data_IF_978088458404
#
_entry.id   IF_978088458404
#
_cell.length_a   1.000
_cell.length_b   1.000
_cell.length_c   1.000
_cell.angle_alpha   90.00
_cell.angle_beta   90.00
_cell.angle_gamma   90.00
#
_symmetry.space_group_name_H-M   'P 1'
#
loop_
_entity.id
_entity.type
_entity.pdbx_description
1 polymer ?
#
# COMPACT_ATOMS: atom_id res chain seq x y z
N UNK A 1 -4.35 11.93 4.89
CA UNK A 1 -3.82 11.63 5.07
C UNK A 1 -2.94 11.50 3.77
N UNK A 2 -1.48 12.08 3.41
CA UNK A 2 -0.91 11.56 2.46
C UNK A 2 0.08 10.23 2.35
N UNK A 3 0.28 9.92 3.56
CA UNK A 3 1.66 8.35 3.50
C UNK A 3 1.13 7.84 4.47
N UNK A 4 1.41 6.61 4.40
CA UNK A 4 0.86 5.59 5.33
C UNK A 4 2.60 5.06 6.08
N UNK A 5 2.74 4.85 7.10
CA UNK A 5 3.79 4.14 7.60
C UNK A 5 3.43 2.84 8.69
N UNK A 6 4.29 1.83 8.01
CA UNK A 6 4.17 0.48 8.73
C UNK A 6 5.90 -0.18 9.35
N UNK A 7 5.62 -0.25 10.85
CA UNK A 7 6.60 -0.70 11.51
C UNK A 7 6.65 -1.72 11.66
N UNK A 8 7.83 -2.79 11.90
CA UNK A 8 7.77 -3.90 12.64
C UNK A 8 8.82 -3.78 13.94
N UNK A 9 7.98 -4.11 15.19
CA UNK A 9 8.56 -3.83 16.62
C UNK A 9 8.52 -5.09 17.11
N UNK A 10 9.80 -5.28 17.57
CA UNK A 10 10.42 -6.35 18.84
C UNK A 10 9.27 -6.02 20.11
N UNK A 11 8.27 -7.18 20.52
CA UNK A 11 8.11 -7.00 21.88
C UNK A 11 9.30 -7.42 22.90
N UNK A 12 9.48 -6.72 24.29
CA UNK A 12 10.25 -6.95 25.19
C UNK A 12 9.72 -6.29 26.26
N UNK A 13 9.71 -6.98 27.49
CA UNK A 13 9.58 -6.42 29.05
C UNK A 13 9.83 -5.38 29.18
N UNK A 14 11.35 -5.04 28.72
CA UNK A 14 11.98 -3.57 29.00
C UNK A 14 11.40 -2.50 27.96
N UNK A 15 10.63 -2.86 27.28
CA UNK A 15 10.55 -1.87 26.21
C UNK A 15 10.20 -2.16 24.95
N UNK A 16 9.40 -2.44 23.90
CA UNK A 16 9.09 -2.01 23.00
C UNK A 16 9.93 -1.60 21.81
N UNK A 17 10.85 -2.69 21.20
CA UNK A 17 11.81 -2.07 20.49
C UNK A 17 11.14 -1.86 18.83
N UNK A 18 11.53 -0.73 18.09
CA UNK A 18 11.18 -0.95 16.63
C UNK A 18 12.63 -1.23 15.76
N UNK A 19 12.09 -2.23 15.21
CA UNK A 19 12.83 -3.01 14.42
C UNK A 19 13.57 -2.30 12.60
N UNK A 20 12.32 -1.62 12.33
CA UNK A 20 12.35 -0.69 11.21
C UNK A 20 11.10 -0.28 10.80
N UNK A 21 10.67 0.58 10.33
CA UNK A 21 10.08 1.62 9.58
C UNK A 21 9.81 1.72 8.38
N UNK A 22 8.81 1.48 7.53
CA UNK A 22 8.81 1.63 5.97
C UNK A 22 7.60 2.60 5.68
N UNK A 23 7.80 3.95 5.03
CA UNK A 23 6.66 5.03 4.53
C UNK A 23 6.48 4.69 3.31
N UNK A 24 5.34 4.99 2.70
CA UNK A 24 4.85 4.72 1.51
C UNK A 24 5.83 5.60 0.70
N UNK A 25 5.67 6.67 1.06
CA UNK A 25 7.09 7.59 0.60
C UNK A 25 8.55 6.43 -0.50
N UNK A 26 8.91 5.89 0.55
CA UNK A 26 9.81 5.02 -0.08
C UNK A 26 9.52 4.62 -1.52
N UNK A 27 8.61 4.34 -1.65
CA UNK A 27 7.96 3.78 -3.06
C UNK A 27 8.16 4.45 -4.66
N UNK A 28 8.35 5.97 -4.25
CA UNK A 28 9.54 6.33 -5.35
C UNK A 28 10.53 6.03 -5.85
N UNK A 29 10.87 5.49 -4.54
CA UNK A 29 12.53 4.35 -5.40
C UNK A 29 12.26 3.76 -5.75
N UNK A 30 10.99 2.88 -5.98
CA UNK A 30 10.68 1.59 -6.88
C UNK A 30 9.74 2.10 -8.15
N UNK A 31 9.67 3.60 -8.44
CA UNK A 31 9.27 4.44 -9.49
C UNK A 31 7.58 4.41 -9.44
N UNK A 32 6.96 4.48 -8.02
CA UNK A 32 5.51 4.39 -7.93
C UNK A 32 5.49 6.58 -8.31
N UNK A 33 4.60 6.43 -9.14
CA UNK A 33 3.97 7.77 -9.86
C UNK A 33 2.66 7.92 -8.95
N UNK A 34 1.86 7.07 -8.66
CA UNK A 34 0.53 7.41 -7.88
C UNK A 34 0.65 7.82 -6.73
N UNK A 35 -0.42 8.21 -5.84
CA UNK A 35 -1.00 8.75 -4.66
C UNK A 35 -0.14 7.75 -3.52
N UNK A 36 0.67 8.22 -2.73
CA UNK A 36 0.97 7.55 -1.65
C UNK A 36 0.19 7.15 -0.29
N UNK A 37 -0.99 7.61 -0.23
CA UNK A 37 -2.07 7.49 1.12
C UNK A 37 -3.13 6.74 0.26
N UNK A 38 -3.29 6.12 -0.55
CA UNK A 38 -4.32 4.97 -1.17
C UNK A 38 -4.06 3.59 -1.10
N UNK A 39 -5.25 2.80 -1.54
CA UNK A 39 -4.85 1.48 -0.92
C UNK A 39 -3.84 0.89 -2.28
N UNK A 40 -4.06 1.36 -3.31
CA UNK A 40 -2.70 0.65 -3.95
C UNK A 40 -1.23 0.72 -3.05
N UNK A 41 -0.75 2.09 -2.74
CA UNK A 41 0.08 2.11 -2.24
C UNK A 41 0.30 1.68 -0.97
N UNK A 42 -0.78 1.67 -0.02
CA UNK A 42 -0.55 1.10 1.34
C UNK A 42 0.10 -0.56 1.33
N UNK A 43 -0.68 -1.01 -0.13
CA UNK A 43 -0.18 -3.05 -0.60
C UNK A 43 0.89 -2.78 -0.60
N UNK A 44 1.35 -2.38 -1.30
CA UNK A 44 2.87 -2.07 -1.72
C UNK A 44 3.71 -1.89 -0.63
N UNK A 45 3.17 -1.01 0.00
CA UNK A 45 4.07 -0.82 1.57
C UNK A 45 4.13 -1.75 2.46
N UNK A 46 3.14 -2.69 2.58
CA UNK A 46 2.92 -3.83 2.93
C UNK A 46 3.78 -4.52 3.15
N UNK A 47 4.11 -5.01 1.01
CA UNK A 47 4.82 -6.02 0.78
C UNK A 47 6.43 -5.46 0.61
N UNK A 48 6.75 -4.54 1.02
CA UNK A 48 8.13 -3.85 1.29
C UNK A 48 8.37 -4.15 2.20
N UNK A 49 7.90 -3.94 3.58
CA UNK A 49 8.32 -4.18 4.95
C UNK A 49 8.09 -5.86 5.29
N UNK A 50 7.10 -6.60 4.56
CA UNK A 50 6.87 -7.86 4.93
C UNK A 50 8.03 -8.81 4.01
N UNK A 51 8.88 -8.06 2.81
CA UNK A 51 9.74 -8.87 2.21
C UNK A 51 11.13 -8.13 3.29
N UNK A 52 11.36 -7.35 3.47
CA UNK A 52 12.40 -6.77 3.94
C UNK A 52 12.04 -7.60 6.02
N UNK A 53 10.99 -7.77 6.44
CA UNK A 53 11.16 -8.96 7.56
C UNK A 53 11.58 -9.88 7.52
N UNK A 54 11.26 -10.66 6.09
CA UNK A 54 11.45 -12.33 5.73
C UNK A 54 12.88 -12.57 5.78
N UNK A 55 13.56 -11.11 4.99
CA UNK A 55 15.16 -11.19 4.56
C UNK A 55 15.69 -10.73 6.04
N UNK A 56 15.46 -10.70 7.53
CA UNK A 56 15.83 -10.76 8.49
C UNK A 56 15.46 -11.51 9.13
N UNK A 57 14.72 -12.55 8.76
CA UNK A 57 14.21 -13.89 9.52
C UNK A 57 13.45 -13.66 10.12
N UNK A 58 12.62 -12.67 9.98
CA UNK A 58 10.94 -13.17 10.63
C UNK A 58 9.46 -12.95 9.49
N UNK A 59 9.21 -14.17 10.27
CA UNK A 59 8.84 -14.82 9.57
C UNK A 59 6.88 -14.46 9.48
N UNK A 60 6.81 -14.45 11.21
CA UNK A 60 5.13 -14.17 12.03
C UNK A 60 5.58 -13.10 12.71
N UNK A 61 4.30 -12.37 12.86
CA UNK A 61 3.65 -11.20 13.37
C UNK A 61 2.40 -11.25 13.65
N UNK A 62 2.08 -10.35 14.49
CA UNK A 62 0.45 -9.64 14.48
C UNK A 62 0.17 -8.31 14.43
N UNK A 63 -0.90 -8.36 13.88
CA UNK A 63 -1.25 -7.04 13.35
C UNK A 63 -1.18 -5.88 14.87
N UNK A 64 -0.91 -4.67 14.74
CA UNK A 64 -1.11 -3.81 15.80
C UNK A 64 -1.50 -2.57 14.77
N UNK A 65 -2.49 -1.83 15.15
CA UNK A 65 -3.57 -0.83 14.61
C UNK A 65 -3.15 0.35 15.71
N UNK A 66 -3.12 0.19 16.49
CA UNK A 66 -2.95 1.46 18.00
C UNK A 66 -3.93 2.16 17.92
N UNK A 67 -4.20 2.85 18.23
CA UNK A 67 -5.63 4.04 18.02
C UNK A 67 -5.98 4.25 16.37
N UNK A 68 -5.94 3.47 15.66
CA UNK A 68 -6.30 3.59 14.66
C UNK A 68 -7.60 2.67 14.62
N UNK A 69 -8.84 3.62 13.97
CA UNK A 69 -10.23 2.26 13.48
C UNK A 69 -9.29 1.56 12.89
N UNK A 70 -10.59 0.26 13.36
CA UNK A 70 -11.11 -1.10 12.37
C UNK A 70 -11.92 -1.00 11.33
N UNK A 71 -11.65 -0.65 9.95
CA UNK A 71 -12.69 -0.34 9.01
C UNK A 71 -12.08 -1.61 8.30
N UNK A 72 -13.35 -2.48 7.78
CA UNK A 72 -12.81 -3.69 6.96
C UNK A 72 -12.56 -2.91 5.49
N UNK A 73 -11.43 -3.20 4.35
CA UNK A 73 -11.23 -2.83 3.65
C UNK A 73 -10.38 -1.73 3.80
N UNK A 74 -10.03 -0.91 5.21
CA UNK A 74 -9.01 -0.02 4.78
C UNK A 74 -7.99 -0.07 3.74
N UNK A 75 -7.15 0.96 4.35
CA UNK A 75 -5.46 0.86 4.09
C UNK A 75 -4.68 0.09 5.07
N UNK A 76 -5.32 -0.05 6.37
CA UNK A 76 -4.35 -0.53 7.28
C UNK A 76 -4.30 -1.95 6.39
N UNK A 77 -5.30 -2.27 5.96
CA UNK A 77 -5.97 -4.26 5.34
C UNK A 77 -4.93 -4.02 4.44
N UNK A 78 -4.94 -3.13 3.63
CA UNK A 78 -4.05 -3.07 2.57
C UNK A 78 -2.65 -3.48 2.74
N UNK A 79 -1.91 -2.30 3.88
CA UNK A 79 -0.53 -2.98 4.16
C UNK A 79 -0.71 -4.52 4.40
N UNK A 80 -1.47 -4.57 5.44
CA UNK A 80 -1.66 -6.27 5.97
C UNK A 80 -1.53 -7.29 4.46
N UNK A 81 -2.30 -6.74 3.69
CA UNK A 81 -2.66 -7.67 2.68
C UNK A 81 -1.27 -8.14 2.00
N UNK A 82 -0.61 -6.63 1.71
CA UNK A 82 0.74 -6.57 0.96
C UNK A 82 2.01 -7.39 1.66
N UNK A 83 2.05 -7.39 3.25
CA UNK A 83 2.51 -8.21 3.96
C UNK A 83 2.81 -9.87 4.25
N UNK A 84 1.18 -10.07 3.88
CA UNK A 84 1.13 -11.68 3.67
C UNK A 84 1.15 -12.11 2.35
N UNK A 85 1.16 -11.15 1.30
CA UNK A 85 1.67 -11.60 0.02
C UNK A 85 3.04 -11.68 -0.21
N UNK A 86 3.87 -10.89 0.28
CA UNK A 86 5.31 -11.09 0.87
C UNK A 86 6.00 -12.59 1.36
N UNK A 87 4.72 -13.08 2.08
CA UNK A 87 5.15 -14.05 2.86
C UNK A 87 5.09 -14.27 4.35
N UNK A 88 4.45 -13.40 4.72
CA UNK A 88 4.87 -13.47 6.67
C UNK A 88 3.28 -13.62 6.71
N UNK A 89 3.17 -14.85 8.12
CA UNK A 89 2.33 -15.45 8.59
C UNK A 89 1.88 -14.05 9.75
N UNK A 90 0.67 -13.22 9.12
CA UNK A 90 -0.06 -12.47 10.19
C UNK A 90 -1.43 -13.01 10.25
N UNK A 91 -1.86 -13.46 11.37
CA UNK A 91 -3.40 -13.64 11.88
C UNK A 91 -4.63 -13.02 11.19
N UNK A 92 -5.43 -13.20 10.34
CA UNK A 92 -6.15 -12.02 9.89
C UNK A 92 -7.90 -13.18 9.35
N UNK A 93 -8.71 -11.96 9.64
CA UNK A 93 -10.08 -12.33 8.73
C UNK A 93 -10.04 -12.36 7.23
N UNK A 94 -9.72 -13.29 6.42
CA UNK A 94 -9.95 -12.75 5.41
C UNK A 94 -10.86 -11.70 4.65
N UNK A 95 -12.36 -11.85 5.19
CA UNK A 95 -13.24 -10.71 5.21
C UNK A 95 -12.77 -9.82 5.40
N UNK A 96 -11.86 -9.03 5.82
CA UNK A 96 -11.64 -7.49 6.87
C UNK A 96 -10.61 -7.12 5.49
N UNK A 97 -9.61 -7.88 4.21
CA UNK A 97 -8.98 -7.13 3.71
C UNK A 97 -9.73 -6.75 2.46
N UNK A 98 -9.36 -5.50 2.03
CA UNK A 98 -9.76 -5.30 0.76
C UNK A 98 -9.63 -6.12 -0.82
N UNK A 99 -11.18 -6.31 -1.67
CA UNK A 99 -10.51 -7.02 -2.90
C UNK A 99 -9.54 -6.62 -3.43
N UNK A 100 -9.23 -7.44 -4.51
CA UNK A 100 -7.91 -7.96 -5.37
C UNK A 100 -8.38 -6.64 -6.33
N UNK A 101 -8.74 -6.12 -6.91
CA UNK A 101 -9.36 -4.95 -7.50
C UNK A 101 -9.13 -3.52 -6.97
N UNK A 102 -9.31 -3.29 -5.35
CA UNK A 102 -8.99 -2.23 -4.97
C UNK A 102 -7.68 -1.95 -4.47
N UNK A 103 -7.17 -3.14 -4.42
CA UNK A 103 -5.30 -3.23 -4.01
C UNK A 103 -4.61 -2.90 -5.20
N UNK A 104 -5.07 -3.10 -6.74
CA UNK A 104 -4.57 -2.99 -7.98
C UNK A 104 -4.75 -1.41 -8.12
N UNK A 105 -5.64 -0.90 -8.07
CA UNK A 105 -6.05 0.47 -8.10
C UNK A 105 -7.53 0.59 -8.95
N UNK A 106 -7.93 -0.50 -9.69
CA UNK A 106 -9.21 -0.45 -10.83
C UNK A 106 -10.13 0.36 -10.37
N UNK A 107 -10.61 0.93 -9.29
CA UNK A 107 -11.47 1.77 -8.76
C UNK A 107 -11.23 3.13 -9.26
N UNK A 108 -9.67 3.71 -9.42
CA UNK A 108 -9.24 4.71 -9.57
C UNK A 108 -9.24 5.26 -11.33
N UNK A 109 -8.82 3.52 -11.99
CA UNK A 109 -8.53 3.72 -13.35
C UNK A 109 -10.42 3.74 -14.07
N UNK A 110 -11.14 3.39 -12.85
CA UNK A 110 -12.78 3.40 -13.46
C UNK A 110 -13.21 4.57 -13.29
N UNK A 111 -12.69 5.21 -12.20
CA UNK A 111 -13.19 6.64 -11.82
C UNK A 111 -12.50 7.70 -13.09
N UNK A 112 -11.60 7.84 -13.34
CA UNK A 112 -10.85 8.73 -14.31
C UNK A 112 -11.33 8.39 -15.57
N UNK A 113 -12.42 7.31 -16.01
CA UNK A 113 -12.36 6.89 -16.98
C UNK A 113 -13.61 7.37 -16.79
N UNK A 114 -14.38 7.68 -16.10
CA UNK A 114 -15.69 8.15 -16.05
C UNK A 114 -15.95 9.54 -15.99
N UNK A 115 -15.14 10.19 -15.04
CA UNK A 115 -14.90 11.82 -15.64
C UNK A 115 -14.14 12.05 -16.64
N UNK A 116 -13.51 11.32 -17.74
CA UNK A 116 -12.51 11.79 -18.99
C UNK A 116 -12.90 12.98 -19.66
N UNK A 117 -14.31 13.04 -19.41
CA UNK A 117 -15.30 13.91 -21.06
C UNK A 117 -15.12 14.81 -19.90
N UNK A 118 -15.16 15.10 -18.89
CA UNK A 118 -15.03 16.66 -18.17
C UNK A 118 -13.38 17.12 -17.60
N UNK A 119 -13.07 17.56 -18.61
CA UNK A 119 -11.66 18.05 -18.34
C UNK A 119 -11.36 19.00 -17.06
N UNK A 120 -11.83 19.92 -16.85
CA UNK A 120 -11.65 20.31 -15.60
C UNK A 120 -11.52 19.64 -14.41
N UNK A 121 -12.22 18.96 -14.47
CA UNK A 121 -12.69 17.90 -12.67
C UNK A 121 -11.51 16.95 -13.10
N UNK A 122 -11.39 15.87 -14.07
CA UNK A 122 -10.36 15.41 -14.41
C UNK A 122 -8.95 15.76 -13.86
N UNK A 123 -8.59 17.05 -14.34
CA UNK A 123 -7.37 17.95 -14.20
C UNK A 123 -6.99 17.84 -12.88
N UNK A 124 -8.15 18.52 -12.55
CA UNK A 124 -8.66 18.82 -10.93
C UNK A 124 -8.40 17.91 -10.02
N UNK A 125 -8.71 16.46 -9.81
CA UNK A 125 -8.39 15.40 -9.66
C UNK A 125 -7.59 14.62 -9.47
N UNK A 126 -7.05 14.49 -10.49
CA UNK A 126 -5.24 13.67 -10.54
C UNK A 126 -4.26 14.60 -11.62
N UNK A 127 -4.39 15.81 -10.61
CA UNK A 127 -3.40 16.63 -11.04
C UNK A 127 -1.85 16.28 -10.61
N UNK A 128 -1.75 15.51 -9.83
CA UNK A 128 -0.47 15.27 -9.17
C UNK A 128 -0.06 13.83 -9.79
N UNK A 129 -1.14 13.00 -10.52
CA UNK A 129 -0.43 12.11 -11.31
C UNK A 129 0.33 12.25 -12.70
N UNK A 130 -0.50 13.14 -13.36
CA UNK A 130 -0.57 13.94 -14.51
C UNK A 130 0.76 14.61 -14.77
N UNK A 131 1.00 15.58 -13.43
CA UNK A 131 2.26 15.97 -12.78
C UNK A 131 3.86 15.08 -13.44
N UNK A 132 3.51 13.93 -12.64
CA UNK A 132 4.29 12.95 -12.69
C UNK A 132 3.99 11.53 -14.13
N UNK A 133 3.39 12.19 -14.81
CA UNK A 133 3.52 11.22 -15.98
C UNK A 133 2.82 10.30 -16.04
N UNK A 134 1.67 9.86 -15.55
CA UNK A 134 1.41 8.89 -15.20
C UNK A 134 -0.15 9.17 -15.29
N UNK A 135 -0.76 8.68 -16.54
CA UNK A 135 -2.42 8.30 -16.44
C UNK A 135 -3.10 7.70 -15.64
N UNK A 136 -4.20 8.23 -15.18
CA UNK A 136 -5.01 7.36 -13.65
C UNK A 136 -5.32 6.63 -14.55
N UNK A 137 -5.91 6.60 -15.66
CA UNK A 137 -6.45 5.27 -16.39
C UNK A 137 -5.26 3.86 -16.47
N UNK A 138 -4.16 4.17 -15.95
CA UNK A 138 -3.38 2.98 -16.51
C UNK A 138 -2.16 2.96 -15.08
N UNK A 139 -3.15 2.90 -14.02
CA UNK A 139 -2.72 2.72 -12.77
C UNK A 139 -2.65 1.38 -12.68
N UNK A 140 -3.24 0.52 -12.78
CA UNK A 140 -3.33 -1.13 -12.33
C UNK A 140 -2.31 -1.36 -13.02
N UNK A 141 -1.96 -1.18 -14.75
CA UNK A 141 -1.00 -1.54 -15.42
C UNK A 141 0.79 -0.89 -14.40
N UNK A 142 0.61 -0.03 -13.84
CA UNK A 142 1.86 1.06 -13.25
C UNK A 142 1.88 0.13 -12.02
N UNK A 143 1.02 -0.12 -11.38
CA UNK A 143 0.94 -0.93 -10.05
C UNK A 143 1.97 -2.07 -10.02
N UNK A 144 1.34 -3.13 -11.19
CA UNK A 144 1.59 -4.15 -11.19
C UNK A 144 3.68 -3.94 -11.87
N UNK A 145 3.80 -3.18 -12.59
CA UNK A 145 5.52 -2.59 -12.60
C UNK A 145 6.11 -2.66 -11.77
N UNK A 146 5.72 -1.77 -10.80
CA UNK A 146 6.39 -1.17 -8.98
C UNK A 146 5.90 -2.97 -8.05
N UNK A 147 4.84 -3.62 -8.29
CA UNK A 147 5.07 -4.80 -7.83
C UNK A 147 6.24 -5.80 -8.47
N UNK A 148 6.35 -5.54 -9.58
CA UNK A 148 7.52 -6.85 -9.88
C UNK A 148 8.82 -6.15 -9.52
N UNK A 149 9.01 -4.66 -9.36
CA UNK A 149 10.37 -3.92 -8.93
C UNK A 149 10.53 -4.62 -7.61
N UNK A 150 9.39 -4.39 -6.71
CA UNK A 150 9.45 -5.15 -5.43
C UNK A 150 9.71 -6.13 -5.26
N UNK A 151 9.08 -6.91 -5.76
CA UNK A 151 9.05 -8.75 -5.92
C UNK A 151 10.84 -9.21 -6.29
N UNK A 152 10.85 -8.01 -7.25
CA UNK A 152 12.28 -8.28 -7.85
C UNK A 152 13.47 -8.34 -6.90
#
# INVERSE_FOLDING_TARGET
LSSIRASIVKYDAKGDKTLFTVDSKTLEKFGWKGNTGNLPSAYLTGMIIGKKAIQEGIREAILDIGMNNSTKGSRLYAALAGAIDAGMKIPSDGEILPPKERLSGEHISKYAQSIRNDKLRYERQFYDYIKKGLNPEDIVKHFNEVKGKIHG
#
